data_IF_734110141782
#
_entry.id   IF_734110141782
#
_cell.length_a   1.000
_cell.length_b   1.000
_cell.length_c   1.000
_cell.angle_alpha   90.00
_cell.angle_beta   90.00
_cell.angle_gamma   90.00
#
_symmetry.space_group_name_H-M   'P 1'
#
loop_
_entity.id
_entity.type
_entity.pdbx_description
1 polymer ?
#
# COMPACT_ATOMS: atom_id res chain seq x y z
N UNK A 1 -36.33 13.64 -20.60
CA UNK A 1 -35.59 12.54 -21.79
C UNK A 1 -34.17 12.95 -22.02
N UNK A 2 -33.47 11.50 -21.61
CA UNK A 2 -32.16 11.69 -21.69
C UNK A 2 -31.64 11.22 -22.95
N UNK A 3 -30.73 11.76 -23.54
CA UNK A 3 -30.38 11.73 -24.99
C UNK A 3 -29.21 10.29 -25.00
N UNK A 4 -29.24 9.82 -25.93
CA UNK A 4 -28.37 8.22 -26.28
C UNK A 4 -27.05 8.78 -25.44
N UNK A 5 -26.80 7.64 -25.01
CA UNK A 5 -25.16 7.52 -23.97
C UNK A 5 -24.00 6.61 -24.90
N UNK A 6 -23.19 7.35 -24.80
CA UNK A 6 -21.89 6.55 -25.04
C UNK A 6 -21.57 5.27 -24.66
N UNK A 7 -20.78 4.06 -25.41
CA UNK A 7 -20.44 2.66 -25.00
C UNK A 7 -19.29 3.21 -24.01
N UNK A 8 -19.65 2.31 -22.77
CA UNK A 8 -18.37 2.54 -21.47
C UNK A 8 -17.96 1.02 -21.31
N UNK A 9 -16.93 0.72 -20.78
CA UNK A 9 -16.73 -0.69 -20.45
C UNK A 9 -17.68 -1.42 -19.17
N UNK A 10 -18.42 -0.07 -18.65
CA UNK A 10 -19.15 -1.08 -17.13
C UNK A 10 -20.65 -0.41 -17.92
N UNK A 11 -21.60 -1.65 -17.83
CA UNK A 11 -22.67 -1.40 -17.41
C UNK A 11 -23.54 -1.56 -15.91
N UNK A 12 -24.93 -1.74 -15.54
CA UNK A 12 -25.66 -1.68 -14.87
C UNK A 12 -26.22 -3.30 -14.58
N UNK A 13 -26.71 -3.04 -13.18
CA UNK A 13 -26.94 -5.21 -12.74
C UNK A 13 -28.27 -5.80 -14.42
N UNK A 14 -27.38 -6.95 -14.27
CA UNK A 14 -28.04 -7.37 -15.95
C UNK A 14 -27.48 -7.21 -16.96
N UNK A 15 -26.72 -6.18 -16.65
CA UNK A 15 -26.02 -5.84 -18.63
C UNK A 15 -24.63 -4.99 -18.41
N UNK A 16 -23.56 -5.91 -17.27
CA UNK A 16 -22.48 -5.34 -16.56
C UNK A 16 -21.20 -5.17 -17.60
N UNK A 17 -21.41 -6.26 -18.84
CA UNK A 17 -20.58 -5.83 -19.76
C UNK A 17 -19.56 -6.93 -19.58
N UNK A 18 -19.76 -7.63 -18.98
CA UNK A 18 -18.66 -9.27 -18.57
C UNK A 18 -18.99 -10.07 -20.10
N UNK A 19 -17.88 -10.57 -19.79
CA UNK A 19 -17.93 -12.14 -20.43
C UNK A 19 -19.63 -12.93 -20.28
N UNK A 20 -20.08 -13.49 -21.13
CA UNK A 20 -21.01 -14.59 -20.85
C UNK A 20 -20.06 -15.55 -19.95
N UNK A 21 -20.87 -15.96 -18.64
CA UNK A 21 -20.57 -16.86 -18.05
C UNK A 21 -21.42 -18.17 -17.80
N UNK A 22 -21.25 -19.39 -17.78
CA UNK A 22 -22.09 -20.64 -18.03
C UNK A 22 -21.45 -21.31 -16.95
N UNK A 23 -22.10 -22.59 -16.54
CA UNK A 23 -21.77 -23.63 -15.42
C UNK A 23 -21.09 -22.77 -13.99
N UNK A 24 -21.24 -21.69 -13.59
CA UNK A 24 -20.46 -21.64 -11.94
C UNK A 24 -21.60 -21.62 -11.26
N UNK A 25 -21.30 -22.09 -10.10
CA UNK A 25 -22.11 -22.28 -9.14
C UNK A 25 -21.82 -21.62 -7.95
N UNK A 26 -22.24 -20.87 -7.02
CA UNK A 26 -22.19 -20.04 -5.82
C UNK A 26 -23.07 -20.62 -4.58
N UNK A 27 -22.21 -20.91 -3.82
CA UNK A 27 -23.15 -21.39 -2.48
C UNK A 27 -22.26 -20.18 -1.18
N UNK A 28 -23.48 -19.68 -0.66
CA UNK A 28 -22.98 -18.76 0.63
C UNK A 28 -23.89 -19.74 1.57
N UNK A 29 -23.62 -19.09 2.88
CA UNK A 29 -24.23 -19.00 4.67
C UNK A 29 -25.04 -18.14 4.53
N UNK A 30 -26.26 -18.01 5.49
CA UNK A 30 -26.53 -16.45 5.91
C UNK A 30 -25.94 -16.01 7.18
N UNK A 31 -25.29 -14.67 7.15
CA UNK A 31 -24.55 -14.44 8.25
C UNK A 31 -24.94 -14.87 9.49
N UNK A 32 -26.37 -14.43 9.54
CA UNK A 32 -27.18 -14.52 10.96
C UNK A 32 -26.67 -16.18 11.61
N UNK A 33 -26.60 -17.25 10.76
CA UNK A 33 -26.34 -19.04 10.98
C UNK A 33 -24.53 -18.79 10.95
N UNK A 34 -23.97 -17.90 11.14
CA UNK A 34 -22.28 -18.09 10.83
C UNK A 34 -21.99 -17.68 12.67
N UNK A 35 -20.89 -17.61 12.69
CA UNK A 35 -20.20 -17.45 13.86
C UNK A 35 -19.33 -16.31 13.63
N UNK A 36 -19.60 -14.75 13.99
CA UNK A 36 -18.97 -13.95 13.31
C UNK A 36 -17.39 -13.99 14.28
N UNK A 37 -16.14 -13.60 13.13
CA UNK A 37 -14.88 -13.59 13.43
C UNK A 37 -14.66 -15.18 13.92
N UNK A 38 -14.99 -16.00 13.48
CA UNK A 38 -14.95 -17.74 13.98
C UNK A 38 -13.17 -17.49 13.41
N UNK A 39 -12.69 -17.85 13.67
CA UNK A 39 -10.85 -17.91 13.46
C UNK A 39 -10.50 -16.75 13.27
N UNK A 40 -10.74 -15.98 13.47
CA UNK A 40 -10.32 -14.12 13.21
C UNK A 40 -8.59 -14.36 13.74
N UNK A 41 -8.33 -14.58 15.28
CA UNK A 41 -7.46 -14.21 15.67
C UNK A 41 -6.19 -15.41 15.47
N UNK A 42 -6.42 -16.73 15.06
CA UNK A 42 -5.76 -17.56 14.07
C UNK A 42 -5.65 -16.95 12.89
N UNK A 43 -6.31 -16.17 11.81
CA UNK A 43 -6.01 -16.12 10.93
C UNK A 43 -4.92 -14.55 10.90
N UNK A 44 -5.34 -13.68 11.82
CA UNK A 44 -5.06 -12.34 12.12
C UNK A 44 -3.32 -12.62 12.59
N UNK A 45 -2.85 -14.01 13.03
CA UNK A 45 -1.45 -13.90 13.14
C UNK A 45 -0.55 -14.39 11.97
N UNK A 46 -1.41 -15.55 11.62
CA UNK A 46 -0.43 -16.09 10.78
C UNK A 46 -0.61 -15.61 9.58
N UNK A 47 -1.61 -15.54 9.24
CA UNK A 47 -1.81 -15.24 7.86
C UNK A 47 -1.72 -13.54 7.43
N UNK A 48 -1.47 -12.58 8.58
CA UNK A 48 -1.02 -11.23 8.47
C UNK A 48 0.29 -11.19 7.95
N UNK A 49 1.32 -11.99 9.28
CA UNK A 49 2.32 -11.88 8.87
C UNK A 49 2.87 -13.23 7.32
N UNK A 50 2.16 -13.78 6.79
CA UNK A 50 2.61 -14.06 5.89
C UNK A 50 2.43 -13.44 4.71
N UNK A 51 1.31 -12.48 4.78
CA UNK A 51 0.61 -11.78 3.79
C UNK A 51 2.33 -10.27 3.95
N UNK A 52 2.24 -9.65 4.67
CA UNK A 52 3.21 -8.60 5.33
C UNK A 52 4.71 -9.51 4.99
N UNK A 53 5.15 -10.48 5.12
CA UNK A 53 6.36 -11.18 5.06
C UNK A 53 6.62 -10.95 3.24
N UNK A 54 5.63 -11.43 2.73
CA UNK A 54 5.61 -11.58 1.12
C UNK A 54 6.06 -9.86 0.19
N UNK A 55 5.67 -8.58 1.07
CA UNK A 55 5.87 -7.47 1.06
C UNK A 55 6.77 -6.30 1.45
N UNK A 56 7.30 -6.92 2.47
CA UNK A 56 8.22 -6.04 3.64
C UNK A 56 9.26 -5.54 2.71
N UNK A 57 9.99 -6.64 2.09
CA UNK A 57 11.24 -5.72 1.54
C UNK A 57 11.15 -4.78 0.27
N UNK A 58 9.79 -5.03 -0.49
CA UNK A 58 9.55 -4.02 -1.55
C UNK A 58 9.14 -2.57 -0.42
N UNK A 59 9.03 -2.65 0.56
CA UNK A 59 8.51 -1.50 1.15
C UNK A 59 10.22 -0.78 2.12
N UNK A 60 10.69 -1.93 3.01
CA UNK A 60 11.72 -1.44 4.18
C UNK A 60 13.03 -1.64 2.82
N UNK A 61 13.38 -1.65 1.89
CA UNK A 61 14.46 -1.67 0.99
C UNK A 61 14.55 0.03 0.90
N UNK A 62 13.40 0.28 -0.01
CA UNK A 62 13.12 1.80 -0.71
C UNK A 62 13.43 2.71 1.04
N UNK A 63 12.01 2.54 1.42
CA UNK A 63 12.13 3.16 3.17
C UNK A 63 13.57 3.30 4.01
N UNK A 64 14.20 2.60 4.29
CA UNK A 64 15.68 2.44 4.75
C UNK A 64 16.86 3.45 3.72
N UNK A 65 16.85 3.14 2.35
CA UNK A 65 17.67 4.00 1.66
C UNK A 65 17.46 5.25 1.51
N UNK A 66 15.86 5.65 1.86
CA UNK A 66 15.42 7.03 2.03
C UNK A 66 16.04 7.74 3.37
N UNK A 67 15.99 6.39 4.19
CA UNK A 67 15.86 7.43 5.78
C UNK A 67 17.64 6.99 6.09
N UNK A 68 18.21 6.63 5.46
CA UNK A 68 19.98 6.75 5.86
C UNK A 68 20.89 7.88 4.97
N UNK A 69 19.99 7.97 3.93
CA UNK A 69 19.88 9.19 2.97
C UNK A 69 19.74 10.83 4.23
N UNK A 70 18.49 10.53 4.19
CA UNK A 70 18.23 11.65 5.00
C UNK A 70 18.80 11.90 6.28
N UNK A 71 18.95 10.86 7.12
CA UNK A 71 19.92 11.43 8.61
C UNK A 71 21.38 11.47 8.15
N UNK A 72 21.58 11.08 7.27
CA UNK A 72 22.99 11.82 6.61
C UNK A 72 23.39 13.15 6.29
N UNK A 73 22.13 13.19 5.59
CA UNK A 73 22.38 14.72 5.49
C UNK A 73 21.77 15.94 6.34
N UNK A 74 21.11 15.62 7.27
CA UNK A 74 20.69 15.86 8.37
C UNK A 74 21.79 16.25 9.11
N UNK A 75 22.73 14.94 9.51
CA UNK A 75 23.40 15.17 10.36
C UNK A 75 25.29 16.08 9.95
N UNK A 76 24.92 15.95 8.26
CA UNK A 76 26.04 16.54 8.03
C UNK A 76 25.65 18.32 8.02
N UNK A 77 24.41 18.01 7.61
CA UNK A 77 24.38 19.88 7.89
C UNK A 77 24.38 20.55 9.18
N UNK A 78 23.90 19.60 10.71
CA UNK A 78 24.12 20.09 11.76
C UNK A 78 25.26 20.04 11.68
N UNK A 79 26.31 19.54 11.69
CA UNK A 79 27.47 19.81 11.54
C UNK A 79 28.51 21.00 11.26
N UNK A 80 27.61 21.13 10.16
CA UNK A 80 28.46 22.41 9.10
C UNK A 80 27.98 23.62 9.82
N UNK A 81 26.84 23.72 10.60
CA UNK A 81 26.42 24.70 11.40
C UNK A 81 26.98 24.44 12.46
N UNK A 82 27.82 24.32 13.00
CA UNK A 82 28.44 24.01 14.31
C UNK A 82 29.89 25.16 14.54
N UNK A 83 30.55 25.30 15.35
CA UNK A 83 31.87 25.67 15.78
C UNK A 83 32.67 25.15 14.33
N UNK A 84 33.01 23.84 15.02
CA UNK A 84 34.08 22.77 14.04
C UNK A 84 33.98 22.67 12.76
N UNK A 85 32.47 22.98 11.84
CA UNK A 85 32.69 22.93 10.60
C UNK A 85 32.62 24.05 9.77
N UNK A 86 32.71 25.08 10.84
CA UNK A 86 32.45 26.57 9.98
C UNK A 86 33.34 27.03 8.58
N UNK A 87 34.67 26.44 8.93
CA UNK A 87 35.79 26.48 7.61
C UNK A 87 34.93 25.32 6.36
N UNK A 88 34.41 24.39 6.60
CA UNK A 88 34.06 23.47 5.49
C UNK A 88 33.13 23.82 5.28
N UNK A 89 31.81 24.86 6.13
CA UNK A 89 31.01 25.16 5.54
C UNK A 89 31.07 26.56 4.82
N UNK A 90 31.82 27.20 4.78
CA UNK A 90 32.52 28.60 4.04
C UNK A 90 33.17 27.83 2.60
N UNK A 91 33.73 26.91 2.39
CA UNK A 91 33.83 26.33 1.13
C UNK A 91 33.02 25.71 0.50
N UNK A 92 32.51 25.19 1.16
CA UNK A 92 30.85 24.71 0.23
C UNK A 92 30.12 25.09 -0.24
N UNK A 93 29.87 26.40 0.50
CA UNK A 93 28.92 27.31 0.09
C UNK A 93 29.15 29.00 -1.08
N UNK A 94 30.50 28.79 -1.46
CA UNK A 94 30.99 29.73 -2.31
C UNK A 94 30.45 29.02 -3.44
#
# INVERSE_FOLDING_TARGET
>A
MGGPQAKTYMGWWGHLGSPKQKHITSYVVSPFAQKPFAGAANAAIFNVFRRVKSQALYILIPASIYWVWWTNGEQYNNYLYTKAGREELERVNV
#
